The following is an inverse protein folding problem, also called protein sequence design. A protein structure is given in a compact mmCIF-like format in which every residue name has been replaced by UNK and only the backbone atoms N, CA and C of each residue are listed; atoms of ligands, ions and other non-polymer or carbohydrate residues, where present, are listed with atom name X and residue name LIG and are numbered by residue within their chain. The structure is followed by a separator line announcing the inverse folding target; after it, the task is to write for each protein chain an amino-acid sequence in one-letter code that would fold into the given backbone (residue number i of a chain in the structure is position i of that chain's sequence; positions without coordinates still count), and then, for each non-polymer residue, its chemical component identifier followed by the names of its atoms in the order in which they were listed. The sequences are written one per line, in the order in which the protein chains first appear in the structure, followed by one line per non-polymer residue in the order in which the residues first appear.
data_IF_988540332213
#
_entry.id   IF_988540332213
#
_cell.length_a   1.000
_cell.length_b   1.000
_cell.length_c   1.000
_cell.angle_alpha   90.00
_cell.angle_beta   90.00
_cell.angle_gamma   90.00
#
_symmetry.space_group_name_H-M   'P 1'
#
loop_
_entity.id
_entity.type
_entity.pdbx_description
1 polymer ?
#
# COMPACT_ATOMS: atom_id res chain seq x y z
N UNK A 1 13.31 -20.41 7.13
CA UNK A 1 14.18 -21.55 8.07
C UNK A 1 12.92 -21.96 8.95
N UNK A 2 11.94 -21.68 9.13
CA UNK A 2 10.48 -22.10 9.75
C UNK A 2 10.12 -23.06 8.85
N UNK A 3 10.22 -23.45 7.85
CA UNK A 3 9.41 -24.23 6.27
C UNK A 3 10.18 -25.60 6.46
N UNK A 4 11.26 -24.92 6.86
CA UNK A 4 12.65 -26.13 6.92
C UNK A 4 12.61 -27.42 8.34
N UNK A 5 12.26 -26.34 9.05
CA UNK A 5 12.09 -26.67 10.30
C UNK A 5 10.58 -27.08 10.88
N UNK A 6 9.65 -27.30 10.08
CA UNK A 6 8.72 -28.03 10.35
C UNK A 6 8.24 -28.77 9.31
N UNK A 7 9.23 -28.68 8.34
CA UNK A 7 9.06 -30.34 7.41
C UNK A 7 9.98 -31.47 7.95
N UNK A 8 10.68 -31.08 9.25
CA UNK A 8 11.51 -32.15 10.14
C UNK A 8 10.85 -32.06 11.24
N UNK A 9 10.12 -31.42 11.68
CA UNK A 9 8.88 -31.71 13.04
C UNK A 9 7.55 -31.12 12.87
N UNK A 10 6.41 -31.63 12.52
CA UNK A 10 5.33 -30.97 12.31
C UNK A 10 4.90 -30.23 13.03
N UNK A 11 4.98 -31.22 14.50
CA UNK A 11 4.29 -30.40 16.14
C UNK A 11 5.65 -29.04 16.50
N UNK A 12 6.12 -29.26 15.88
CA UNK A 12 6.97 -27.91 16.47
C UNK A 12 6.41 -26.29 16.42
N UNK A 13 5.55 -25.71 17.25
CA UNK A 13 5.27 -24.47 17.25
C UNK A 13 6.32 -23.49 17.21
N UNK A 14 6.71 -22.44 16.66
CA UNK A 14 7.65 -22.08 16.65
C UNK A 14 7.25 -20.28 17.40
N UNK A 15 8.43 -20.57 18.16
CA UNK A 15 8.70 -19.19 19.66
C UNK A 15 8.28 -17.84 18.82
N UNK A 16 8.47 -16.93 20.12
CA UNK A 16 7.48 -15.79 19.66
C UNK A 16 8.78 -15.14 19.05
N UNK A 17 10.76 -15.48 19.38
CA UNK A 17 11.74 -14.89 19.18
C UNK A 17 11.40 -15.19 17.12
N UNK A 18 10.35 -16.43 17.18
CA UNK A 18 10.54 -16.61 15.12
C UNK A 18 9.70 -15.89 14.56
N UNK A 19 8.93 -14.92 15.60
CA UNK A 19 7.75 -14.06 14.53
C UNK A 19 8.56 -12.77 14.78
N UNK A 20 9.88 -12.71 14.78
CA UNK A 20 10.44 -11.30 14.29
C UNK A 20 11.45 -11.58 13.41
N UNK A 21 11.27 -10.45 12.31
CA UNK A 21 11.92 -10.63 11.19
C UNK A 21 13.03 -8.95 11.38
N UNK A 22 14.25 -9.32 11.37
CA UNK A 22 15.11 -8.18 11.30
C UNK A 22 15.17 -7.11 12.79
N UNK A 23 14.79 -8.13 14.12
CA UNK A 23 14.01 -7.68 15.15
C UNK A 23 12.94 -6.73 15.17
N UNK A 24 12.29 -7.29 14.72
CA UNK A 24 10.98 -6.29 14.22
C UNK A 24 9.96 -7.39 14.55
N UNK A 25 8.98 -7.71 15.31
CA UNK A 25 7.85 -8.09 15.28
C UNK A 25 6.94 -7.99 14.39
N UNK A 26 6.35 -9.24 13.72
CA UNK A 26 5.69 -9.39 12.67
C UNK A 26 4.12 -9.34 13.52
N UNK A 27 3.49 -8.36 12.56
CA UNK A 27 1.97 -7.90 13.00
C UNK A 27 1.67 -8.76 12.66
N UNK A 28 0.45 -9.16 13.20
CA UNK A 28 -0.70 -9.98 13.40
C UNK A 28 -1.37 -10.43 12.54
N UNK A 29 -2.50 -10.68 11.87
CA UNK A 29 -3.27 -11.41 11.10
C UNK A 29 -4.40 -10.35 11.28
N UNK A 30 -4.56 -10.49 12.70
CA UNK A 30 -5.56 -9.29 12.66
C UNK A 30 -5.28 -7.72 12.35
N UNK A 31 -4.19 -7.35 13.04
CA UNK A 31 -3.80 -6.18 12.14
C UNK A 31 -3.41 -5.83 11.17
N UNK A 32 -3.09 -6.83 10.70
CA UNK A 32 -2.96 -6.78 8.80
C UNK A 32 -4.53 -6.38 8.27
N UNK A 33 -5.47 -7.44 8.84
CA UNK A 33 -6.85 -6.97 8.19
C UNK A 33 -7.28 -5.71 8.71
N UNK A 34 -7.46 -5.47 9.70
CA UNK A 34 -7.65 -4.29 9.92
C UNK A 34 -6.76 -2.88 8.95
N UNK A 35 -5.70 -2.83 9.31
CA UNK A 35 -5.03 -2.13 8.23
C UNK A 35 -5.30 -2.16 6.77
N UNK A 36 -5.59 -3.39 6.10
CA UNK A 36 -5.86 -3.63 4.48
C UNK A 36 -7.67 -2.75 4.78
N UNK A 37 -8.36 -2.93 5.46
CA UNK A 37 -9.53 -1.97 5.75
C UNK A 37 -9.51 -0.28 5.74
N UNK A 38 -9.03 -0.12 6.79
CA UNK A 38 -8.47 0.98 6.63
C UNK A 38 -7.66 1.91 5.52
N UNK A 39 -6.85 1.16 4.70
CA UNK A 39 -5.96 1.85 3.67
C UNK A 39 -6.73 2.93 2.83
N UNK A 40 -7.90 2.82 2.57
CA UNK A 40 -8.77 3.51 1.20
C UNK A 40 -8.93 4.79 2.12
N UNK A 41 -9.81 4.52 3.22
CA UNK A 41 -9.78 6.27 3.88
C UNK A 41 -8.46 6.75 4.54
N UNK A 42 -7.67 6.28 4.61
CA UNK A 42 -6.10 6.76 4.86
C UNK A 42 -5.49 7.41 3.68
N UNK A 43 -5.54 6.76 2.62
CA UNK A 43 -5.16 7.23 1.64
C UNK A 43 -6.28 8.12 1.21
N UNK A 44 -7.34 8.81 1.43
CA UNK A 44 -8.38 9.74 0.66
C UNK A 44 -8.01 10.72 1.53
N UNK A 45 -8.02 10.84 2.75
CA UNK A 45 -7.31 11.98 3.92
C UNK A 45 -5.65 12.43 3.02
N UNK A 46 -5.59 11.62 2.90
CA UNK A 46 -3.76 11.93 2.43
C UNK A 46 -3.61 13.11 1.47
N UNK A 47 -4.56 12.22 0.34
CA UNK A 47 -4.87 12.56 -0.61
C UNK A 47 -5.36 14.31 -0.83
N UNK A 48 -6.97 14.23 0.12
CA UNK A 48 -7.27 15.48 0.44
C UNK A 48 -6.21 16.86 0.80
N UNK A 49 -5.17 16.45 2.06
CA UNK A 49 -4.30 17.20 2.35
C UNK A 49 -3.12 17.61 1.13
N UNK A 50 -2.90 17.06 0.13
CA UNK A 50 -1.98 17.43 -0.41
C UNK A 50 -2.41 18.14 -1.67
N UNK A 51 -3.82 18.12 -1.70
CA UNK A 51 -4.89 18.96 -3.05
C UNK A 51 -4.60 20.44 -2.25
N UNK A 52 -3.80 21.12 -3.19
CA UNK A 52 -3.65 22.51 -2.98
C UNK A 52 -5.15 23.95 -2.85
N UNK A 53 -5.08 24.90 -2.13
CA UNK A 53 -5.80 25.38 -1.79
C UNK A 53 -6.10 26.27 -3.28
N UNK A 54 -7.34 27.20 -3.19
CA UNK A 54 -7.79 28.26 -4.59
C UNK A 54 -6.59 29.60 -4.61
N UNK A 55 -6.33 29.98 -3.01
CA UNK A 55 -5.21 30.80 -3.31
C UNK A 55 -3.79 30.34 -3.66
N UNK A 56 -3.23 28.95 -3.26
CA UNK A 56 -2.24 28.42 -4.01
C UNK A 56 -2.20 28.50 -5.25
N UNK A 57 -3.29 28.23 -5.91
CA UNK A 57 -3.62 28.31 -7.36
C UNK A 57 -3.70 29.39 -8.21
N UNK A 58 -3.79 30.30 -7.55
CA UNK A 58 -4.18 31.87 -8.10
C UNK A 58 -2.71 32.16 -8.33
N UNK A 59 -1.56 32.21 -7.24
CA UNK A 59 0.09 32.32 -8.27
C UNK A 59 0.81 31.52 -9.11
N UNK A 60 -0.01 30.53 -9.26
CA UNK A 60 0.59 29.46 -10.26
C UNK A 60 1.07 30.23 -11.88
N UNK A 61 2.38 30.56 -11.73
CA UNK A 61 2.19 30.60 -13.80
C UNK A 61 1.83 29.35 -14.34
N UNK A 62 0.61 29.53 -14.49
CA UNK A 62 0.08 28.19 -15.93
C UNK A 62 0.53 27.99 -16.89
N UNK A 63 1.63 27.25 -17.11
CA UNK A 63 2.15 26.74 -18.43
C UNK A 63 0.72 26.36 -19.46
N UNK A 64 1.50 26.66 -20.78
CA UNK A 64 0.26 26.87 -21.77
C UNK A 64 -0.35 25.47 -21.91
N UNK A 65 -1.60 25.35 -22.41
CA UNK A 65 -2.88 24.40 -22.45
C UNK A 65 -2.56 23.24 -22.97
N UNK A 66 -1.66 23.00 -23.85
CA UNK A 66 -0.82 21.61 -24.69
C UNK A 66 0.04 21.04 -23.02
N UNK A 67 1.02 22.05 -22.25
CA UNK A 67 1.56 21.33 -21.38
C UNK A 67 0.82 21.02 -19.91
N UNK A 68 -0.21 21.51 -19.82
CA UNK A 68 -1.17 21.39 -18.92
C UNK A 68 -1.48 19.77 -19.52
N UNK A 69 -2.31 19.83 -20.09
CA UNK A 69 -3.18 18.59 -20.52
C UNK A 69 -1.80 17.74 -21.02
N UNK A 70 -0.76 17.25 -21.52
CA UNK A 70 0.74 16.51 -21.43
C UNK A 70 0.73 16.04 -19.56
N UNK A 71 0.63 17.08 -19.00
CA UNK A 71 1.11 16.80 -17.34
C UNK A 71 -0.23 16.19 -16.79
N UNK A 72 -1.47 16.48 -17.33
CA UNK A 72 -2.86 16.06 -16.66
C UNK A 72 -2.39 14.44 -17.10
N UNK A 73 -2.50 13.80 -18.63
CA UNK A 73 -2.21 12.72 -19.05
C UNK A 73 -1.46 11.95 -18.10
N UNK A 74 0.12 12.55 -18.22
CA UNK A 74 0.90 11.81 -17.48
C UNK A 74 0.41 11.35 -15.27
N UNK A 75 0.10 12.37 -15.60
CA UNK A 75 -0.45 12.15 -13.89
C UNK A 75 -1.83 10.96 -13.79
N UNK A 76 -2.72 11.08 -14.61
CA UNK A 76 -3.58 10.15 -14.88
C UNK A 76 -3.23 8.89 -14.67
N UNK A 77 -2.15 8.69 -16.06
CA UNK A 77 -1.38 7.38 -16.37
C UNK A 77 -0.87 6.77 -15.38
N UNK A 78 0.21 7.47 -14.47
CA UNK A 78 0.28 7.51 -13.22
C UNK A 78 0.01 6.82 -12.01
N UNK A 79 -1.39 7.46 -11.90
CA UNK A 79 -2.43 7.05 -10.69
C UNK A 79 -2.93 5.86 -11.20
N UNK A 80 -3.11 5.67 -12.48
CA UNK A 80 -4.00 4.30 -12.86
C UNK A 80 -2.94 2.93 -13.02
N UNK A 81 -1.61 3.03 -13.28
CA UNK A 81 -0.80 2.23 -13.01
C UNK A 81 -0.50 1.94 -11.68
N UNK A 82 -0.50 2.92 -10.91
CA UNK A 82 -0.09 2.85 -9.84
C UNK A 82 -1.68 2.29 -8.48
N UNK A 83 -2.44 2.07 -8.95
CA UNK A 83 -4.07 1.58 -8.56
C UNK A 83 -3.99 0.23 -9.12
N UNK A 84 -3.67 -0.20 -10.47
CA UNK A 84 -3.68 -1.25 -10.97
C UNK A 84 -2.51 -2.38 -10.31
N UNK A 85 -1.46 -1.77 -10.16
CA UNK A 85 -0.61 -2.54 -9.33
C UNK A 85 -1.29 -3.01 -7.45
N UNK A 86 -1.60 -1.95 -6.88
CA UNK A 86 -2.26 -1.75 -5.86
C UNK A 86 -3.45 -2.97 -5.35
N UNK A 87 -4.31 -2.92 -6.50
CA UNK A 87 -5.31 -4.03 -6.65
C UNK A 87 -5.13 -4.79 -7.09
N UNK A 88 -3.87 -5.46 -7.60
CA UNK A 88 -3.12 -7.20 -8.13
C UNK A 88 -2.55 -7.41 -6.73
N UNK A 89 -1.45 -6.27 -5.75
CA UNK A 89 -0.91 -6.59 -4.74
C UNK A 89 -2.48 -7.07 -3.04
N UNK A 90 -3.30 -6.14 -3.74
CA UNK A 90 -4.09 -6.90 -2.59
C UNK A 90 -4.75 -8.05 -2.92
N UNK A 91 -5.18 -8.36 -4.17
CA UNK A 91 -5.31 -9.63 -4.43
C UNK A 91 -4.56 -10.84 -4.45
N UNK A 92 -3.13 -10.87 -4.04
CA UNK A 92 -2.14 -11.61 -3.94
C UNK A 92 -2.00 -11.68 -2.46
N UNK A 93 -2.56 -10.74 -1.78
CA UNK A 93 -2.58 -10.50 -0.04
C UNK A 93 -3.99 -11.83 0.35
N UNK A 94 -5.07 -11.34 0.10
CA UNK A 94 -6.18 -11.73 -0.04
C UNK A 94 -5.89 -13.37 -0.80
N UNK A 95 -4.72 -13.70 -1.04
CA UNK A 95 -5.05 -15.29 -1.46
C UNK A 95 -4.53 -15.79 -0.57
N UNK A 96 -3.07 -14.97 -0.50
CA UNK A 96 -2.15 -16.01 0.67
C UNK A 96 -3.09 -15.65 2.22
N UNK A 97 -4.06 -15.45 2.56
CA UNK A 97 -5.16 -14.50 3.77
C UNK A 97 -5.69 -16.02 3.69
N UNK A 98 -6.52 -16.62 2.43
CA UNK A 98 -7.45 -17.39 2.01
C UNK A 98 -7.27 -19.12 2.03
N UNK A 99 -5.68 -19.08 1.75
CA UNK A 99 -5.02 -20.54 1.71
C UNK A 99 -4.39 -20.84 2.91
#
# INVERSE_FOLDING_TARGET
MNSLKRAFDPDLEPSEEELTVCSMTVPSREELWAATLSAPGAAWEYSKAAIPTLEDIRDIDLPSWGDLLALWNAAVTGVQDGWDGSVERSRELYRWLTE
#
